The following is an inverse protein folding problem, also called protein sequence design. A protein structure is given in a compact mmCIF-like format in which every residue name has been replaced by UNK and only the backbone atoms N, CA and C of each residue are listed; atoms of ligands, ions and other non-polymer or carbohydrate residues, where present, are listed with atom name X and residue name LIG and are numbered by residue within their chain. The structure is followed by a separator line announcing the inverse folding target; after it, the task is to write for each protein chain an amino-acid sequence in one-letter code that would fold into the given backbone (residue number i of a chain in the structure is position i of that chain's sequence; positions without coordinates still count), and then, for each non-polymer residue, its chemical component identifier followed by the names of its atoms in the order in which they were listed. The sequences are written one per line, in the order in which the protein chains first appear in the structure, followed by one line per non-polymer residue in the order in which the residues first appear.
data_IF_931250520503
#
_entry.id   IF_931250520503
#
_cell.length_a   1.000
_cell.length_b   1.000
_cell.length_c   1.000
_cell.angle_alpha   90.00
_cell.angle_beta   90.00
_cell.angle_gamma   90.00
#
_symmetry.space_group_name_H-M   'P 1'
#
loop_
_entity.id
_entity.type
_entity.pdbx_description
1 polymer ?
#
# COMPACT_ATOMS: atom_id res chain seq x y z
N UNK A 1 4.45 14.31 -45.51
CA UNK A 1 5.61 14.83 -44.89
C UNK A 1 5.98 14.26 -43.66
N UNK A 2 7.00 14.02 -43.65
CA UNK A 2 7.22 12.95 -42.68
C UNK A 2 7.33 14.15 -41.35
N UNK A 3 6.83 13.25 -39.99
CA UNK A 3 6.81 14.28 -38.95
C UNK A 3 8.49 14.53 -38.22
N UNK A 4 8.61 15.59 -37.77
CA UNK A 4 10.20 16.14 -37.15
C UNK A 4 10.23 14.99 -36.01
N UNK A 5 11.65 14.57 -36.40
CA UNK A 5 11.80 13.53 -35.22
C UNK A 5 11.72 13.86 -34.39
N UNK A 6 11.76 14.56 -33.76
CA UNK A 6 11.56 15.22 -32.23
C UNK A 6 9.91 15.26 -31.82
N UNK A 7 8.94 14.85 -32.61
CA UNK A 7 7.68 14.52 -32.82
C UNK A 7 7.43 13.02 -32.38
N UNK A 8 8.45 12.37 -32.89
CA UNK A 8 8.07 10.85 -32.70
C UNK A 8 8.41 10.05 -31.46
N UNK A 9 7.44 9.42 -30.60
CA UNK A 9 7.28 8.88 -29.67
C UNK A 9 8.47 7.75 -29.69
N UNK A 10 9.85 7.79 -28.54
CA UNK A 10 10.86 6.66 -28.37
C UNK A 10 10.21 5.36 -28.37
N UNK A 11 8.60 4.84 -28.32
CA UNK A 11 8.27 3.57 -28.05
C UNK A 11 6.91 3.90 -28.49
N UNK A 12 6.31 2.56 -28.85
CA UNK A 12 4.65 2.53 -29.16
C UNK A 12 4.65 1.61 -28.92
N UNK A 13 3.30 1.14 -28.33
CA UNK A 13 2.87 -0.12 -28.00
C UNK A 13 2.44 -0.54 -29.37
N UNK A 14 2.10 -1.94 -29.81
CA UNK A 14 2.14 -2.50 -30.92
C UNK A 14 0.42 -2.88 -30.64
N UNK A 15 -0.17 -3.66 -31.56
CA UNK A 15 -1.53 -3.00 -31.57
C UNK A 15 -2.34 -4.25 -30.70
N UNK A 16 -1.13 -5.58 -30.68
CA UNK A 16 -1.47 -6.72 -29.73
C UNK A 16 -1.56 -6.64 -28.93
N UNK A 17 -0.57 -5.50 -27.95
CA UNK A 17 -0.27 -4.98 -26.49
C UNK A 17 -1.59 -4.42 -26.45
N UNK A 18 -2.10 -3.19 -27.36
CA UNK A 18 -3.13 -2.40 -27.20
C UNK A 18 -4.00 -2.89 -26.59
N UNK A 19 -4.40 -4.05 -27.41
CA UNK A 19 -6.16 -4.98 -27.78
C UNK A 19 -5.91 -6.05 -26.20
N UNK A 20 -4.79 -6.07 -25.15
CA UNK A 20 -4.49 -6.87 -24.34
C UNK A 20 -4.52 -5.89 -22.93
N UNK A 21 -4.67 -4.75 -23.42
CA UNK A 21 -4.61 -3.55 -22.27
C UNK A 21 -5.86 -3.53 -21.49
N UNK A 22 -5.94 -3.38 -20.22
CA UNK A 22 -6.95 -3.23 -19.21
C UNK A 22 -7.75 -2.38 -19.62
N UNK A 23 -7.20 -1.10 -20.55
CA UNK A 23 -8.08 0.12 -20.77
C UNK A 23 -8.77 0.07 -21.77
N UNK A 24 -8.15 -1.11 -22.80
CA UNK A 24 -9.00 -1.28 -24.04
C UNK A 24 -10.50 -2.34 -23.47
N UNK A 25 -10.19 -3.46 -22.11
CA UNK A 25 -11.31 -3.70 -22.17
C UNK A 25 -12.22 -3.25 -20.97
N UNK A 26 -11.90 -1.93 -20.50
CA UNK A 26 -12.73 -1.07 -19.79
C UNK A 26 -13.53 0.01 -20.66
N UNK A 27 -12.81 0.30 -21.87
CA UNK A 27 -13.69 0.96 -22.71
C UNK A 27 -14.66 -0.23 -23.82
N UNK A 28 -14.53 -1.02 -23.80
CA UNK A 28 -15.62 -2.02 -24.39
C UNK A 28 -16.61 -2.64 -23.48
N UNK A 29 -16.09 -3.04 -22.07
CA UNK A 29 -16.77 -2.26 -20.99
C UNK A 29 -18.00 -1.30 -21.03
N UNK A 30 -17.67 -0.18 -21.16
CA UNK A 30 -18.43 1.25 -21.03
C UNK A 30 -19.07 0.91 -22.62
N UNK A 31 -18.64 0.73 -23.46
CA UNK A 31 -19.48 0.69 -24.77
C UNK A 31 -20.67 -0.60 -24.80
N UNK A 32 -20.70 -1.54 -23.92
CA UNK A 32 -21.53 -2.44 -23.36
C UNK A 32 -22.62 -2.08 -22.20
N UNK A 33 -22.17 -1.40 -21.56
CA UNK A 33 -23.01 -1.30 -20.53
C UNK A 33 -24.31 -0.14 -20.47
N UNK A 34 -22.80 1.21 -21.27
CA UNK A 34 -23.48 2.55 -21.63
C UNK A 34 -24.06 3.24 -20.49
N UNK A 35 -23.11 3.73 -19.44
CA UNK A 35 -23.65 4.36 -18.58
C UNK A 35 -24.24 5.75 -19.09
N UNK A 36 -24.52 6.74 -18.44
CA UNK A 36 -25.02 7.96 -18.64
C UNK A 36 -23.77 8.94 -19.22
N UNK A 37 -23.48 9.76 -20.08
CA UNK A 37 -23.09 10.43 -20.31
C UNK A 37 -21.99 9.79 -21.38
N UNK A 38 -22.02 8.19 -21.66
CA UNK A 38 -21.16 7.32 -22.03
C UNK A 38 -20.91 7.25 -24.02
N UNK A 39 -21.87 7.99 -24.69
CA UNK A 39 -22.29 7.89 -26.11
C UNK A 39 -20.98 8.42 -26.21
N UNK A 40 -20.34 7.77 -27.22
CA UNK A 40 -18.96 8.10 -28.22
C UNK A 40 -17.64 7.70 -27.51
N UNK A 41 -17.65 6.94 -26.34
CA UNK A 41 -16.54 6.43 -25.66
C UNK A 41 -16.08 5.53 -26.63
N UNK A 42 -14.71 5.78 -27.52
CA UNK A 42 -14.14 4.91 -27.71
C UNK A 42 -12.32 4.53 -27.83
N UNK A 43 -12.01 5.61 -27.43
CA UNK A 43 -10.62 5.64 -27.12
C UNK A 43 -10.28 6.60 -25.89
N UNK A 44 -8.82 6.78 -25.19
CA UNK A 44 -8.70 7.22 -24.20
C UNK A 44 -9.01 8.49 -24.01
N UNK A 45 -9.14 9.31 -25.29
CA UNK A 45 -9.27 10.51 -25.12
C UNK A 45 -11.04 11.03 -24.70
N UNK A 46 -11.59 10.13 -25.50
CA UNK A 46 -13.12 10.30 -25.03
C UNK A 46 -13.73 9.95 -23.75
N UNK A 47 -12.92 8.66 -23.49
CA UNK A 47 -12.71 7.91 -21.96
C UNK A 47 -12.51 9.01 -20.88
N UNK A 48 -11.39 9.71 -21.07
CA UNK A 48 -11.12 10.71 -20.28
C UNK A 48 -12.39 11.98 -20.26
N UNK A 49 -12.59 12.64 -21.59
CA UNK A 49 -13.14 13.50 -21.72
C UNK A 49 -15.03 13.14 -20.74
N UNK A 50 -15.03 11.89 -20.61
CA UNK A 50 -16.34 11.27 -20.03
C UNK A 50 -16.52 11.17 -18.70
N UNK A 51 -15.08 10.75 -17.63
CA UNK A 51 -14.10 10.77 -17.01
C UNK A 51 -14.51 12.12 -16.27
N UNK A 52 -14.42 13.33 -16.71
CA UNK A 52 -14.20 14.43 -16.27
C UNK A 52 -15.69 14.96 -16.06
N UNK A 53 -16.44 14.65 -16.95
CA UNK A 53 -17.67 15.16 -17.50
C UNK A 53 -18.78 14.61 -16.70
N UNK A 54 -18.54 13.61 -16.57
CA UNK A 54 -19.86 12.09 -15.49
C UNK A 54 -19.38 11.68 -14.80
N UNK A 55 -18.19 12.23 -13.33
CA UNK A 55 -17.88 11.14 -12.62
C UNK A 55 -18.63 10.84 -11.66
N UNK A 56 -19.89 10.70 -11.79
CA UNK A 56 -20.56 10.40 -10.75
C UNK A 56 -21.32 8.67 -11.95
N UNK A 57 -20.71 9.02 -13.05
CA UNK A 57 -21.27 7.50 -13.99
C UNK A 57 -20.04 6.59 -14.21
N UNK A 58 -18.81 7.67 -14.30
CA UNK A 58 -17.37 6.99 -14.57
C UNK A 58 -17.11 5.97 -13.02
N UNK A 59 -17.10 6.37 -12.03
CA UNK A 59 -16.42 6.10 -10.72
C UNK A 59 -16.99 4.62 -10.05
N UNK A 60 -18.28 4.74 -10.73
CA UNK A 60 -19.35 3.15 -10.62
C UNK A 60 -18.76 2.36 -11.13
N UNK A 61 -18.61 2.65 -12.27
CA UNK A 61 -17.75 1.57 -13.40
C UNK A 61 -16.70 1.05 -13.12
N UNK A 62 -15.27 2.18 -12.52
CA UNK A 62 -15.03 1.58 -12.26
C UNK A 62 -14.35 0.57 -11.27
N UNK A 63 -15.46 1.09 -10.66
CA UNK A 63 -15.33 -0.09 -8.98
C UNK A 63 -16.08 -1.56 -9.45
N UNK A 64 -17.06 -1.63 -10.42
CA UNK A 64 -17.72 -2.64 -10.96
C UNK A 64 -16.44 -3.35 -11.81
N UNK A 65 -15.60 -2.95 -12.76
CA UNK A 65 -14.91 -3.42 -13.38
C UNK A 65 -13.24 -3.88 -12.55
N UNK A 66 -13.16 -3.33 -11.83
CA UNK A 66 -12.14 -3.53 -10.50
C UNK A 66 -12.26 -4.80 -9.79
N UNK A 67 -13.37 -5.28 -9.80
CA UNK A 67 -14.15 -5.96 -8.96
C UNK A 67 -13.69 -5.62 -7.55
N UNK A 68 -13.72 -4.27 -6.91
CA UNK A 68 -14.00 -3.46 -5.46
C UNK A 68 -14.69 -4.24 -4.70
N UNK A 69 -13.76 -4.88 -4.02
CA UNK A 69 -14.28 -5.94 -2.14
C UNK A 69 -14.62 -4.94 -1.50
N UNK A 70 -16.02 -5.10 -1.08
CA UNK A 70 -16.63 -4.05 -0.18
C UNK A 70 -17.91 -5.00 1.19
N UNK A 71 -17.83 -4.74 2.20
CA UNK A 71 -19.19 -5.19 2.92
C UNK A 71 -20.49 -4.97 1.94
N UNK A 72 -20.84 -6.52 1.79
CA UNK A 72 -22.44 -6.52 1.12
C UNK A 72 -23.24 -6.00 2.32
N UNK A 73 -24.48 -5.01 0.62
CA UNK A 73 -25.87 -4.38 1.21
C UNK A 73 -26.76 -5.43 0.35
N UNK A 74 -27.45 -6.37 0.94
CA UNK A 74 -28.57 -7.15 0.22
C UNK A 74 -29.32 -6.24 -0.56
N UNK A 75 -29.73 -5.99 -1.92
CA UNK A 75 -30.58 -5.46 -2.77
C UNK A 75 -30.32 -3.92 -2.74
N UNK A 76 -29.09 -3.78 -2.41
CA UNK A 76 -28.15 -2.38 -2.69
C UNK A 76 -27.29 -2.71 -3.33
N UNK A 77 -26.89 -1.21 -3.79
CA UNK A 77 -24.79 -0.79 -3.91
C UNK A 77 -24.30 -0.58 -2.67
N UNK A 78 -22.96 -1.06 -2.72
CA UNK A 78 -21.98 -0.92 -1.54
C UNK A 78 -21.93 0.22 -0.64
N UNK A 79 -23.03 1.31 -1.61
CA UNK A 79 -22.78 3.06 -0.86
C UNK A 79 -24.14 3.66 -1.18
N UNK A 80 -24.42 4.45 -0.25
CA UNK A 80 -25.32 5.50 -0.17
C UNK A 80 -25.93 6.26 -1.32
N UNK A 81 -24.70 7.37 -1.99
CA UNK A 81 -24.71 7.56 -3.09
C UNK A 81 -23.02 7.32 -3.88
N UNK A 82 -22.50 7.71 -4.92
CA UNK A 82 -21.63 7.90 -5.73
C UNK A 82 -20.27 8.83 -4.98
N UNK A 83 -21.32 10.18 -4.69
CA UNK A 83 -20.85 11.37 -4.85
C UNK A 83 -21.33 12.21 -4.22
N UNK A 84 -21.07 12.84 -2.56
CA UNK A 84 -21.35 14.32 -2.27
C UNK A 84 -20.80 15.50 -2.05
N UNK A 85 -20.97 17.02 -2.81
CA UNK A 85 -20.25 18.10 -2.40
C UNK A 85 -19.40 18.11 -3.64
N UNK A 86 -19.33 17.12 -4.82
CA UNK A 86 -18.50 17.59 -5.95
C UNK A 86 -18.16 19.22 -6.77
N UNK A 87 -19.56 19.69 -6.29
CA UNK A 87 -19.03 21.02 -6.53
C UNK A 87 -17.92 21.81 -5.30
N UNK A 88 -17.24 21.15 -4.90
CA UNK A 88 -16.81 21.66 -3.65
C UNK A 88 -15.51 21.35 -4.27
N UNK A 89 -14.29 22.39 -4.01
CA UNK A 89 -12.78 22.15 -3.66
C UNK A 89 -12.80 21.38 -2.26
N UNK A 90 -12.05 20.20 -2.49
CA UNK A 90 -11.20 19.17 -0.93
C UNK A 90 -10.62 20.48 0.33
N UNK A 91 -11.15 21.29 0.94
CA UNK A 91 -10.76 21.49 2.37
C UNK A 91 -9.80 20.84 3.00
N UNK A 92 -9.15 21.14 3.82
CA UNK A 92 -8.47 20.27 5.01
C UNK A 92 -9.36 19.72 6.00
N UNK A 93 -10.85 20.37 5.86
CA UNK A 93 -11.98 19.46 6.44
C UNK A 93 -12.62 18.43 5.84
N UNK A 94 -12.61 17.40 6.08
CA UNK A 94 -13.37 16.25 5.04
C UNK A 94 -14.70 16.25 5.21
N UNK A 95 -15.26 17.04 6.14
CA UNK A 95 -16.72 17.52 5.86
C UNK A 95 -17.08 18.27 5.16
N UNK A 96 -16.51 19.29 4.47
CA UNK A 96 -16.80 20.25 3.61
C UNK A 96 -15.96 20.12 2.24
N UNK A 97 -15.08 18.72 1.89
CA UNK A 97 -14.97 18.06 0.72
C UNK A 97 -16.10 17.45 -0.37
N UNK A 98 -15.44 16.93 -1.20
CA UNK A 98 -16.10 15.43 -2.19
C UNK A 98 -16.38 14.82 -1.50
N UNK A 99 -17.05 14.08 -0.94
CA UNK A 99 -16.96 12.47 -0.13
C UNK A 99 -17.50 11.64 -1.47
N UNK A 100 -16.46 10.60 -1.46
CA UNK A 100 -16.66 9.53 -2.41
C UNK A 100 -17.57 7.87 -1.50
N UNK A 101 -18.47 7.23 -2.50
CA UNK A 101 -18.96 6.47 -1.93
C UNK A 101 -18.70 6.57 -0.69
N UNK A 102 -19.93 7.59 0.03
CA UNK A 102 -20.14 7.23 1.45
C UNK A 102 -21.17 6.23 1.65
N UNK A 103 -20.96 5.99 2.94
CA UNK A 103 -20.96 4.52 3.42
C UNK A 103 -20.78 3.51 2.90
N UNK A 104 -19.81 3.11 1.85
CA UNK A 104 -19.42 2.37 1.22
C UNK A 104 -18.09 1.98 3.02
N UNK A 105 -17.92 0.51 3.13
CA UNK A 105 -17.14 0.07 4.27
C UNK A 105 -15.96 -1.26 3.46
N UNK A 106 -14.66 -0.74 3.46
CA UNK A 106 -13.98 -1.83 2.80
C UNK A 106 -12.72 -1.94 3.11
N UNK A 107 -12.04 -3.01 3.50
CA UNK A 107 -10.16 -2.95 3.35
C UNK A 107 -9.96 -3.10 2.81
N UNK A 108 -8.43 -1.71 2.51
CA UNK A 108 -7.87 -1.62 1.80
C UNK A 108 -7.04 -3.30 1.40
N UNK A 109 -6.54 -3.56 2.47
CA UNK A 109 -5.14 -4.65 2.53
C UNK A 109 -6.49 -6.13 1.92
N UNK A 110 -7.57 -6.12 1.92
CA UNK A 110 -7.98 -7.68 1.53
C UNK A 110 -8.46 -7.56 0.00
N UNK A 111 -8.77 -5.82 -0.63
CA UNK A 111 -8.54 -5.76 -2.24
C UNK A 111 -7.42 -6.06 -2.59
N UNK A 112 -6.21 -5.96 -2.34
CA UNK A 112 -4.99 -6.43 -2.58
C UNK A 112 -4.29 -7.55 -2.47
N UNK A 113 -4.92 -8.82 -1.13
CA UNK A 113 -4.98 -9.66 -0.76
C UNK A 113 -5.79 -11.11 -1.87
N UNK A 114 -6.72 -10.30 -2.53
CA UNK A 114 -7.90 -10.94 -3.30
C UNK A 114 -7.50 -12.21 -4.07
N UNK A 115 -6.09 -11.88 -4.28
CA UNK A 115 -5.46 -13.32 -4.76
C UNK A 115 -4.50 -13.81 -4.02
N UNK A 116 -4.94 -15.27 -4.31
CA UNK A 116 -4.25 -16.55 -3.51
C UNK A 116 -3.69 -17.65 -4.31
N UNK A 117 -2.74 -17.66 -5.33
CA UNK A 117 -2.68 -17.94 -6.29
C UNK A 117 -0.54 -18.08 -6.57
N UNK A 118 -0.11 -19.01 -6.90
CA UNK A 118 1.23 -19.05 -6.80
C UNK A 118 1.74 -17.63 -7.99
N UNK A 119 1.28 -17.18 -8.79
CA UNK A 119 1.34 -15.88 -9.11
C UNK A 119 2.63 -14.75 -8.65
N UNK A 120 3.47 -14.35 -9.17
CA UNK A 120 4.29 -13.60 -8.63
C UNK A 120 3.59 -11.99 -8.26
N UNK A 121 3.42 -11.80 -7.20
CA UNK A 121 3.07 -10.75 -6.01
C UNK A 121 3.82 -9.98 -5.63
N UNK A 122 5.16 -10.26 -5.46
CA UNK A 122 6.61 -9.48 -5.00
C UNK A 122 7.74 -9.75 -5.83
N UNK A 123 8.38 -8.99 -6.15
CA UNK A 123 9.58 -9.80 -7.41
C UNK A 123 10.57 -8.15 -6.57
N UNK A 124 11.40 -8.76 -5.33
CA UNK A 124 12.59 -8.10 -5.07
C UNK A 124 14.01 -7.67 -5.59
N UNK A 125 14.48 -7.10 -6.18
CA UNK A 125 15.90 -6.29 -6.26
C UNK A 125 16.33 -5.45 -5.89
N UNK A 126 17.92 -5.59 -5.93
CA UNK A 126 18.58 -4.37 -4.82
C UNK A 126 19.67 -4.55 -6.33
N UNK A 127 20.58 -3.72 -5.66
CA UNK A 127 21.99 -3.72 -6.76
C UNK A 127 22.44 -4.68 -6.88
N UNK A 128 22.20 -6.04 -6.29
CA UNK A 128 23.23 -6.70 -6.49
C UNK A 128 22.27 -7.94 -7.51
N UNK A 129 21.43 -7.37 -8.09
CA UNK A 129 20.00 -7.93 -8.86
C UNK A 129 18.73 -8.46 -8.17
N UNK A 130 18.27 -9.84 -8.53
CA UNK A 130 17.11 -10.26 -8.03
C UNK A 130 17.53 -11.18 -7.03
N UNK A 131 16.58 -10.57 -6.18
CA UNK A 131 17.36 -11.42 -4.04
C UNK A 131 16.06 -12.37 -3.90
N UNK A 132 14.59 -12.08 -4.12
CA UNK A 132 13.39 -12.93 -3.59
C UNK A 132 12.14 -12.52 -4.19
N UNK A 133 11.71 -13.88 -4.81
CA UNK A 133 9.99 -13.54 -5.25
C UNK A 133 9.12 -14.09 -4.28
N UNK A 134 8.00 -13.36 -3.95
CA UNK A 134 6.95 -14.35 -3.64
C UNK A 134 5.63 -14.19 -4.20
N UNK A 135 4.98 -15.44 -4.16
CA UNK A 135 3.71 -15.61 -5.03
C UNK A 135 2.21 -14.31 -4.11
N UNK A 136 1.27 -14.58 -4.37
CA UNK A 136 0.18 -14.21 -3.99
C UNK A 136 -0.09 -14.79 -2.46
N UNK A 137 -0.25 -16.08 -2.66
CA UNK A 137 0.00 -16.96 -1.54
C UNK A 137 1.09 -16.42 -0.50
N UNK A 138 2.36 -16.90 -0.75
CA UNK A 138 3.06 -16.11 0.06
C UNK A 138 2.98 -15.05 0.98
N UNK A 139 2.70 -13.98 -0.33
CA UNK A 139 2.32 -12.55 0.82
C UNK A 139 1.21 -12.70 1.28
N UNK A 140 0.32 -13.96 1.45
CA UNK A 140 -1.08 -13.85 1.71
C UNK A 140 -0.70 -13.93 3.50
N UNK A 141 0.32 -15.63 3.31
CA UNK A 141 0.76 -16.20 4.05
C UNK A 141 1.57 -15.19 5.71
N UNK A 142 2.44 -14.63 4.77
CA UNK A 142 3.34 -13.82 5.56
C UNK A 142 2.51 -12.19 6.13
N UNK A 143 1.65 -12.10 5.22
CA UNK A 143 0.53 -10.76 5.77
C UNK A 143 0.16 -11.42 7.62
N UNK A 144 -0.95 -12.51 6.98
CA UNK A 144 -1.45 -12.75 7.87
C UNK A 144 -0.69 -13.28 9.75
N UNK A 145 0.46 -13.77 9.17
CA UNK A 145 1.73 -13.85 10.09
C UNK A 145 1.45 -12.11 11.16
N UNK A 146 1.99 -11.22 10.51
CA UNK A 146 2.45 -10.29 10.89
C UNK A 146 1.34 -9.46 11.59
N UNK A 147 -0.17 -9.31 11.15
CA UNK A 147 -0.71 -9.28 11.72
C UNK A 147 -1.88 -9.93 12.86
N UNK A 148 -1.63 -11.74 12.92
CA UNK A 148 -1.67 -11.73 14.17
C UNK A 148 -0.67 -11.48 15.22
N UNK A 149 0.62 -10.96 14.73
CA UNK A 149 1.90 -10.68 15.85
C UNK A 149 1.37 -9.16 16.08
N UNK A 150 0.98 -8.32 15.19
CA UNK A 150 0.30 -7.26 15.56
C UNK A 150 -0.85 -6.83 16.80
N UNK A 151 -1.82 -7.52 16.25
CA UNK A 151 -2.80 -7.94 17.23
C UNK A 151 -2.58 -8.63 18.61
N UNK A 152 -1.49 -9.82 19.00
CA UNK A 152 -1.34 -9.77 20.45
C UNK A 152 -0.26 -8.46 20.95
N UNK A 153 -0.01 -7.68 19.85
CA UNK A 153 0.93 -6.66 20.91
C UNK A 153 -0.37 -5.58 20.82
N UNK A 154 -1.50 -5.63 20.33
CA UNK A 154 -2.13 -4.92 21.00
C UNK A 154 -2.89 -3.65 19.86
N UNK A 155 -3.09 -3.76 18.87
CA UNK A 155 -3.05 -2.93 17.75
C UNK A 155 -4.09 -3.06 17.41
N UNK A 156 -4.69 -2.06 17.39
CA UNK A 156 -6.43 -2.47 17.16
C UNK A 156 -6.84 -1.15 15.30
N UNK A 157 -7.78 -0.93 15.24
CA UNK A 157 -8.17 0.00 14.40
C UNK A 157 -8.28 0.94 14.81
N UNK A 158 -7.83 2.26 13.81
CA UNK A 158 -6.84 3.62 14.30
C UNK A 158 -5.80 3.51 15.02
N UNK A 159 -5.17 2.55 15.37
CA UNK A 159 -3.99 2.69 16.02
C UNK A 159 -2.33 3.23 15.04
N UNK A 160 -1.39 3.77 15.46
CA UNK A 160 -0.73 4.06 14.18
C UNK A 160 0.64 2.42 13.99
N UNK A 161 0.80 2.60 13.13
CA UNK A 161 2.34 1.93 13.14
C UNK A 161 3.39 2.31 12.12
N UNK A 162 4.49 2.33 11.73
CA UNK A 162 5.04 3.40 10.82
C UNK A 162 6.00 2.04 10.79
N UNK A 163 6.90 2.67 9.35
CA UNK A 163 8.15 2.19 8.42
C UNK A 163 9.11 2.97 8.42
N UNK A 164 10.39 2.63 8.51
CA UNK A 164 11.28 3.45 8.93
C UNK A 164 12.44 2.06 8.00
N UNK A 165 12.32 1.79 6.10
CA UNK A 165 12.71 0.88 6.13
C UNK A 165 12.74 1.17 4.32
N UNK A 166 13.85 0.61 3.59
CA UNK A 166 13.86 0.89 2.05
C UNK A 166 12.75 -0.33 1.68
N UNK A 167 13.03 -0.53 0.17
CA UNK A 167 11.54 -1.51 -0.38
C UNK A 167 12.14 -2.79 -0.39
N UNK A 168 11.74 -3.36 1.08
CA UNK A 168 11.88 -4.61 1.27
C UNK A 168 10.52 -5.05 1.10
N UNK A 169 10.45 -6.56 0.44
CA UNK A 169 9.62 -7.45 0.81
C UNK A 169 8.20 -7.20 2.37
N UNK A 170 9.38 -6.99 3.31
CA UNK A 170 8.97 -7.05 4.63
C UNK A 170 8.00 -5.30 5.03
N UNK A 171 8.46 -4.57 4.33
CA UNK A 171 8.29 -3.08 4.27
C UNK A 171 6.41 -3.35 3.44
N UNK A 172 6.41 -3.90 2.22
CA UNK A 172 4.74 -4.49 1.81
C UNK A 172 4.20 -5.16 2.68
N UNK A 173 4.27 -6.59 3.34
CA UNK A 173 4.03 -7.29 4.24
C UNK A 173 3.53 -6.30 5.56
N UNK A 174 4.40 -5.36 6.28
CA UNK A 174 4.25 -5.24 7.64
C UNK A 174 3.10 -4.11 7.39
N UNK A 175 2.58 -3.41 5.89
CA UNK A 175 2.14 -2.01 5.77
C UNK A 175 0.64 -2.67 5.31
N UNK A 176 0.23 -3.70 4.59
CA UNK A 176 -0.79 -4.56 4.57
C UNK A 176 -1.11 -5.87 5.64
N UNK A 177 -0.30 -5.65 6.78
CA UNK A 177 -0.93 -6.47 7.76
C UNK A 177 -1.35 -5.70 8.54
N UNK A 178 -0.66 -4.03 8.71
CA UNK A 178 -0.87 -3.04 9.50
C UNK A 178 -2.60 -2.84 8.84
N UNK A 179 -2.77 -2.41 7.76
CA UNK A 179 -4.14 -2.04 7.19
C UNK A 179 -5.05 -3.16 7.05
N UNK A 180 -5.12 -4.38 6.99
CA UNK A 180 -6.04 -5.68 7.42
C UNK A 180 -6.51 -5.56 8.78
N UNK A 181 -5.91 -4.52 9.55
CA UNK A 181 -6.45 -4.59 11.14
C UNK A 181 -7.15 -3.25 11.57
N UNK A 182 -7.07 -2.40 10.11
CA UNK A 182 -7.66 -0.83 10.16
C UNK A 182 -7.17 0.15 11.22
N UNK A 183 -5.98 -0.60 11.07
CA UNK A 183 -4.65 0.52 11.75
C UNK A 183 -3.82 1.24 10.67
N UNK A 184 -3.21 2.28 11.05
CA UNK A 184 -2.70 3.64 9.85
C UNK A 184 -1.55 3.34 9.87
N UNK A 185 -1.35 2.74 8.56
CA UNK A 185 0.76 2.96 8.32
C UNK A 185 0.63 4.62 7.51
N UNK A 186 2.04 4.37 8.12
CA UNK A 186 3.04 5.91 7.43
C UNK A 186 4.60 4.83 7.68
N UNK A 187 5.11 5.41 6.30
CA UNK A 187 6.33 5.08 6.39
C UNK A 187 7.34 6.08 5.70
N UNK A 188 8.42 6.24 6.16
CA UNK A 188 9.31 7.23 5.79
C UNK A 188 10.77 6.44 5.06
N UNK A 189 11.50 6.86 4.06
CA UNK A 189 12.53 6.61 3.25
C UNK A 189 13.81 6.17 4.12
N UNK A 190 14.76 5.14 4.14
CA UNK A 190 15.73 4.90 5.37
C UNK A 190 16.77 6.07 5.31
N UNK A 191 16.64 6.73 3.71
CA UNK A 191 18.02 8.21 3.54
C UNK A 191 17.44 9.72 4.31
N UNK A 192 15.89 9.25 4.94
CA UNK A 192 15.92 10.70 5.97
C UNK A 192 16.82 10.08 7.08
N UNK A 193 17.49 11.63 7.81
CA UNK A 193 18.36 11.67 8.93
C UNK A 193 16.81 11.83 9.95
N UNK A 194 17.19 11.31 11.42
CA UNK A 194 16.92 11.32 12.36
C UNK A 194 15.59 12.45 13.03
N UNK A 195 16.02 13.77 12.63
CA UNK A 195 15.02 14.67 12.80
C UNK A 195 13.85 14.96 11.73
N UNK A 196 14.08 14.93 9.96
CA UNK A 196 13.25 14.40 9.45
C UNK A 196 12.07 13.14 9.59
N UNK A 197 12.79 11.84 10.35
CA UNK A 197 11.99 10.79 10.98
C UNK A 197 11.22 11.45 11.94
N UNK A 198 11.59 12.12 12.74
CA UNK A 198 11.03 12.54 13.61
C UNK A 198 9.90 13.57 13.33
N UNK A 199 10.04 14.08 12.80
CA UNK A 199 9.33 15.46 12.68
C UNK A 199 7.65 14.87 11.71
N UNK A 200 8.28 13.55 11.21
CA UNK A 200 6.82 13.08 10.50
C UNK A 200 6.42 12.29 11.53
N UNK A 201 7.25 10.97 12.32
CA UNK A 201 6.28 9.98 13.32
C UNK A 201 5.85 10.41 14.40
N UNK A 202 6.16 11.40 14.90
CA UNK A 202 5.99 12.59 15.74
C UNK A 202 4.61 13.24 15.62
N UNK A 203 4.32 13.34 14.69
CA UNK A 203 2.78 14.20 14.75
C UNK A 203 1.83 12.63 14.47
N UNK A 204 1.97 11.22 14.01
CA UNK A 204 1.26 10.34 14.40
C UNK A 204 1.59 9.16 15.74
N UNK A 205 2.83 9.88 16.28
CA UNK A 205 3.00 8.78 17.60
C UNK A 205 2.53 7.16 17.51
N UNK A 206 3.16 6.93 16.48
CA UNK A 206 3.12 5.29 16.36
C UNK A 206 3.59 4.22 17.31
N UNK A 207 2.81 2.88 17.64
CA UNK A 207 2.77 2.41 18.58
C UNK A 207 4.03 1.10 18.11
N UNK A 208 4.02 0.90 17.21
CA UNK A 208 4.79 0.57 16.47
C UNK A 208 6.03 0.65 15.39
N UNK A 209 6.89 0.64 15.33
CA UNK A 209 7.76 1.27 14.06
C UNK A 209 8.94 0.19 13.84
N UNK A 210 8.34 -0.59 12.58
CA UNK A 210 9.23 -1.24 11.25
C UNK A 210 10.22 -0.62 11.09
N UNK A 211 11.69 -1.13 10.97
CA UNK A 211 12.80 -0.41 10.30
C UNK A 211 13.60 -1.72 10.38
N UNK A 212 14.61 -1.43 9.04
CA UNK A 212 15.66 -2.17 8.41
C UNK A 212 17.17 -1.85 9.55
N UNK A 213 18.36 -2.71 9.83
CA UNK A 213 19.72 -2.59 10.39
C UNK A 213 20.38 -1.82 9.59
N UNK A 214 19.85 -1.38 8.09
CA UNK A 214 20.43 -0.74 7.12
C UNK A 214 19.83 -0.57 5.87
N UNK A 215 20.38 0.13 5.06
CA UNK A 215 20.58 -0.14 3.36
C UNK A 215 21.62 -0.17 2.79
N UNK A 216 21.54 -0.20 1.36
CA UNK A 216 22.52 0.01 0.53
C UNK A 216 22.15 0.47 -0.86
N UNK A 217 22.86 1.92 -0.81
CA UNK A 217 23.34 3.05 -2.25
C UNK A 217 24.62 2.50 -2.40
N UNK A 218 24.61 3.12 -3.98
CA UNK A 218 25.65 2.81 -4.80
C UNK A 218 26.54 2.02 -4.18
N UNK A 219 26.62 0.78 -4.09
CA UNK A 219 27.57 -0.18 -3.48
C UNK A 219 28.11 0.45 -2.02
N UNK A 220 27.57 0.95 -1.28
CA UNK A 220 27.93 1.21 0.11
C UNK A 220 26.50 0.32 1.00
N UNK A 221 26.69 -0.06 2.37
CA UNK A 221 25.78 -0.61 3.28
C UNK A 221 26.01 1.05 4.18
N UNK A 222 24.91 1.38 4.61
CA UNK A 222 24.57 2.47 5.35
C UNK A 222 24.09 1.95 6.79
N UNK A 223 24.28 2.09 7.42
CA UNK A 223 23.72 1.56 8.96
C UNK A 223 22.80 2.90 8.95
N UNK A 224 21.63 2.01 9.67
CA UNK A 224 20.18 2.79 10.17
C UNK A 224 20.26 2.87 12.25
N UNK A 225 20.70 1.67 12.64
CA UNK A 225 20.30 1.69 13.64
C UNK A 225 20.57 2.69 14.99
N UNK A 226 21.38 3.50 14.68
CA UNK A 226 22.22 4.91 15.29
C UNK A 226 21.01 5.74 14.97
N UNK A 227 20.03 6.15 14.11
CA UNK A 227 19.18 6.86 13.59
C UNK A 227 18.07 6.41 14.51
N UNK A 228 17.77 4.95 14.23
CA UNK A 228 16.56 4.32 15.24
C UNK A 228 16.51 4.62 16.21
N UNK A 229 17.74 4.37 16.85
CA UNK A 229 17.51 4.40 18.34
C UNK A 229 17.30 5.88 18.64
N UNK A 230 18.02 7.21 18.15
CA UNK A 230 17.69 8.34 18.48
C UNK A 230 15.74 8.63 18.34
N UNK A 231 15.48 8.27 17.03
CA UNK A 231 13.90 8.36 17.17
C UNK A 231 12.89 8.07 17.78
N UNK A 232 13.47 6.17 18.15
CA UNK A 232 12.74 5.78 19.69
C UNK A 232 13.10 6.13 20.54
N UNK A 233 14.17 7.49 21.18
CA UNK A 233 14.47 7.94 22.25
C UNK A 233 13.43 9.52 22.29
N UNK A 234 13.63 9.73 21.42
CA UNK A 234 12.64 10.97 20.90
C UNK A 234 10.60 10.89 20.91
N UNK A 235 10.38 9.52 20.72
CA UNK A 235 8.91 9.39 20.35
C UNK A 235 8.95 8.06 21.36
N UNK A 236 8.86 8.35 22.54
CA UNK A 236 8.43 7.13 23.93
C UNK A 236 7.26 6.41 23.52
N UNK A 237 6.41 7.01 22.35
CA UNK A 237 5.38 6.22 22.27
C UNK A 237 5.45 4.99 21.03
N UNK A 238 6.10 4.60 20.82
CA UNK A 238 6.71 3.57 20.25
C UNK A 238 7.28 2.59 21.02
N UNK A 239 6.23 1.46 21.23
CA UNK A 239 6.36 0.52 22.47
C UNK A 239 7.09 -0.52 21.74
N UNK A 240 7.20 -0.41 20.64
CA UNK A 240 7.79 -1.94 20.14
C UNK A 240 9.05 -1.09 18.52
N UNK A 241 10.23 -1.74 18.66
CA UNK A 241 10.92 -1.40 17.33
C UNK A 241 11.28 -3.05 16.90
N UNK A 242 10.50 -3.17 15.54
CA UNK A 242 10.69 -4.93 15.10
C UNK A 242 12.08 -4.15 13.49
N UNK A 243 13.33 -4.94 14.19
CA UNK A 243 14.10 -4.55 13.16
C UNK A 243 14.16 -6.20 12.09
N UNK A 244 14.24 -5.50 10.27
CA UNK A 244 14.64 -6.23 9.57
C UNK A 244 15.52 -6.28 9.50
N UNK A 245 16.24 -8.15 9.16
CA UNK A 245 17.97 -7.44 8.56
C UNK A 245 18.28 -8.07 7.34
N UNK A 246 18.68 -6.87 7.02
CA UNK A 246 18.85 -6.68 5.73
C UNK A 246 20.17 -6.24 4.76
N UNK A 247 21.44 -5.92 6.40
CA UNK A 247 22.69 -5.18 5.61
C UNK A 247 23.32 -6.56 6.29
N UNK A 248 23.35 -6.88 7.89
CA UNK A 248 23.75 -8.11 8.48
C UNK A 248 22.73 -9.14 8.74
N UNK A 249 23.75 -10.30 8.62
CA UNK A 249 22.31 -11.35 9.27
C UNK A 249 21.85 -11.14 10.28
N UNK A 250 22.72 -11.01 11.51
CA UNK A 250 22.09 -10.99 13.24
C UNK A 250 22.81 -9.47 13.36
N UNK A 251 21.80 -8.32 13.57
CA UNK A 251 22.55 -7.05 13.41
C UNK A 251 22.35 -6.76 14.90
N UNK A 252 23.23 -6.28 15.45
CA UNK A 252 23.25 -5.66 17.04
C UNK A 252 22.41 -4.41 17.14
N UNK A 253 21.34 -5.16 18.42
CA UNK A 253 20.07 -4.20 18.54
C UNK A 253 19.93 -3.96 19.99
N UNK A 254 20.77 -4.58 20.34
CA UNK A 254 20.65 -4.34 22.16
C UNK A 254 20.29 -2.53 23.39
N UNK A 255 21.02 -1.51 22.33
CA UNK A 255 20.82 -0.71 22.33
C UNK A 255 19.69 0.18 22.31
N UNK A 256 18.58 -0.54 21.61
CA UNK A 256 17.59 0.32 20.96
C UNK A 256 15.93 -0.81 21.84
N UNK A 257 15.59 0.59 22.71
CA UNK A 257 14.61 -0.18 23.54
C UNK A 257 13.64 -0.70 23.13
N UNK A 258 12.81 -1.62 23.55
CA UNK A 258 11.94 -2.74 22.86
C UNK A 258 12.41 -2.72 21.75
N UNK A 259 13.18 -3.25 21.08
CA UNK A 259 13.72 -3.29 19.40
C UNK A 259 13.83 -5.47 19.89
N UNK A 260 13.11 -6.03 18.68
CA UNK A 260 13.17 -7.31 18.57
C UNK A 260 13.69 -7.93 16.95
N UNK A 261 14.02 -8.54 16.55
CA UNK A 261 14.61 -8.67 14.95
C UNK A 261 13.10 -9.54 14.72
N UNK A 262 13.24 -9.30 13.35
CA UNK A 262 11.49 -9.61 12.40
C UNK A 262 11.74 -11.31 12.90
N UNK A 263 12.15 -12.00 12.65
CA UNK A 263 12.43 -13.31 12.65
C UNK A 263 11.82 -13.82 13.81
N UNK A 264 12.59 -13.46 15.31
CA UNK A 264 12.05 -13.43 16.58
C UNK A 264 11.14 -13.24 17.31
N UNK A 265 10.22 -12.00 17.03
CA UNK A 265 9.45 -11.45 16.72
C UNK A 265 8.14 -12.41 16.37
N UNK A 266 8.07 -12.81 15.31
CA UNK A 266 7.55 -13.72 14.60
C UNK A 266 7.43 -15.11 14.91
N UNK A 267 8.62 -15.51 16.01
CA UNK A 267 8.21 -16.72 16.38
C UNK A 267 7.98 -16.89 18.20
N UNK A 268 8.10 -15.54 18.80
CA UNK A 268 7.04 -15.64 19.85
C UNK A 268 5.82 -15.73 19.84
N UNK A 269 5.32 -15.80 18.70
CA UNK A 269 4.40 -15.82 18.15
C UNK A 269 3.38 -17.39 17.85
N UNK A 270 4.49 -18.22 17.81
CA UNK A 270 4.38 -19.48 17.87
C UNK A 270 4.00 -20.45 19.22
N UNK A 271 4.67 -19.74 20.18
CA UNK A 271 4.77 -20.14 21.29
C UNK A 271 3.71 -19.97 22.33
N UNK A 272 3.13 -18.81 21.93
CA UNK A 272 1.82 -18.33 22.95
C UNK A 272 0.01 -19.36 21.89
N UNK A 273 0.48 -19.71 21.13
CA UNK A 273 -0.61 -20.73 20.32
C UNK A 273 -1.11 -21.80 20.66
N UNK A 274 0.24 -22.61 21.21
CA UNK A 274 0.54 -24.53 21.48
C UNK A 274 -0.24 -24.57 22.86
N UNK A 275 -0.95 -23.71 23.46
CA UNK A 275 -1.36 -23.37 24.87
C UNK A 275 -3.10 -23.01 25.10
N UNK A 276 -3.87 -23.41 24.43
CA UNK A 276 -5.17 -23.92 24.50
C UNK A 276 -5.89 -25.31 23.93
#
# INVERSE_FOLDING_TARGET
MPQPLDEMPLWSPDADRVKRANLTAFIEHIQTKKPAGSKGVKDFASLYRWSVEHPEAFWPEVWRFCHVVAEERPGKPPWDDVVIGLDRMAPPDPRLGPRWFPGARLNFAENLLRYADDHPALVFWNEQGRQRTLSYADLGQEVARVAAALREHGIAPGDRVAGFLPNLPETVIAMLATTSLGAIWSSCSPDFGANGVVDRFGQIRPRVLFCADGYRYAGKEIDSLGRVREVRERIPEIERVVVVPYVANRPEISGIPGAILWGDWLAEQRGSGAGN
#
